data_IF_519935103767
#
_entry.id   IF_519935103767
#
_cell.length_a   1.000
_cell.length_b   1.000
_cell.length_c   1.000
_cell.angle_alpha   90.00
_cell.angle_beta   90.00
_cell.angle_gamma   90.00
#
_symmetry.space_group_name_H-M   'P 1'
#
loop_
_entity.id
_entity.type
_entity.pdbx_description
1 polymer ?
#
# COMPACT_ATOMS: atom_id res chain seq x y z
N UNK A 1 -5.57 -17.98 21.69
CA UNK A 1 -5.00 -17.00 23.04
C UNK A 1 -4.95 -15.51 22.19
N UNK A 2 -6.69 -14.73 22.49
CA UNK A 2 -6.53 -13.42 22.03
C UNK A 2 -5.82 -12.68 22.81
N UNK A 3 -4.87 -11.99 23.02
CA UNK A 3 -4.23 -10.99 23.68
C UNK A 3 -5.44 -9.82 23.95
N UNK A 4 -6.09 -9.86 24.26
CA UNK A 4 -6.54 -8.73 24.99
C UNK A 4 -5.97 -7.46 25.92
N UNK A 5 -4.46 -7.09 25.87
CA UNK A 5 -3.92 -6.03 26.08
C UNK A 5 -3.35 -5.12 25.04
N UNK A 6 -4.45 -5.05 23.86
CA UNK A 6 -3.70 -4.38 22.90
C UNK A 6 -4.82 -3.08 22.65
N UNK A 7 -6.01 -3.32 22.32
CA UNK A 7 -7.16 -2.63 21.79
C UNK A 7 -7.00 -1.15 21.79
N UNK A 8 -7.08 -0.63 23.10
CA UNK A 8 -6.36 0.82 23.52
C UNK A 8 -5.63 1.14 23.15
N UNK A 9 -4.22 0.32 23.09
CA UNK A 9 -3.11 0.97 22.60
C UNK A 9 -3.30 1.08 21.22
N UNK A 10 -3.72 0.51 20.61
CA UNK A 10 -4.07 1.07 18.97
C UNK A 10 -4.84 2.36 18.90
N UNK A 11 -5.46 2.46 19.80
CA UNK A 11 -6.52 3.63 19.63
C UNK A 11 -5.80 4.93 19.73
N UNK A 12 -4.81 4.55 20.86
CA UNK A 12 -3.74 5.66 21.71
C UNK A 12 -2.62 6.73 20.27
N UNK A 13 -2.42 5.50 19.19
CA UNK A 13 -1.41 5.59 17.74
C UNK A 13 -2.10 6.41 16.83
N UNK A 14 -3.71 6.44 17.05
CA UNK A 14 -4.46 7.32 15.87
C UNK A 14 -4.70 8.60 16.27
N UNK A 15 -4.92 9.16 15.50
CA UNK A 15 -4.66 10.49 15.10
C UNK A 15 -6.16 10.76 13.57
N UNK A 16 -7.67 11.15 13.94
CA UNK A 16 -8.64 11.32 13.57
C UNK A 16 -9.19 12.81 13.21
N UNK A 17 -9.44 12.90 12.68
CA UNK A 17 -9.91 14.61 12.48
C UNK A 17 -11.67 13.92 12.54
N UNK A 18 -12.28 14.71 12.99
CA UNK A 18 -13.44 14.52 13.58
C UNK A 18 -14.53 15.15 12.96
N UNK A 19 -14.49 14.44 11.75
CA UNK A 19 -15.84 14.38 10.60
C UNK A 19 -16.68 13.27 10.75
N UNK A 20 -17.83 13.90 10.19
CA UNK A 20 -19.22 13.00 10.11
C UNK A 20 -18.56 11.36 9.83
N UNK A 21 -19.36 10.51 10.42
CA UNK A 21 -18.62 8.28 9.71
C UNK A 21 -17.44 8.62 10.27
N UNK A 22 -16.66 9.29 11.36
CA UNK A 22 -15.30 8.86 11.45
C UNK A 22 -15.42 7.83 12.41
N UNK A 23 -16.18 7.92 13.70
CA UNK A 23 -16.66 6.87 14.37
C UNK A 23 -16.85 5.55 13.81
N UNK A 24 -17.76 5.34 12.78
CA UNK A 24 -17.68 4.12 12.42
C UNK A 24 -17.02 3.44 11.51
N UNK A 25 -16.08 4.39 10.98
CA UNK A 25 -14.85 3.67 10.47
C UNK A 25 -13.54 3.16 11.10
N UNK A 26 -13.70 4.44 11.96
CA UNK A 26 -12.56 3.86 13.10
C UNK A 26 -12.53 3.44 14.08
N UNK A 27 -13.36 2.10 13.63
CA UNK A 27 -14.07 1.36 15.32
C UNK A 27 -12.49 0.35 15.73
N UNK A 28 -12.72 0.21 17.35
CA UNK A 28 -11.34 -0.55 17.63
C UNK A 28 -10.76 -1.69 16.80
N UNK A 29 -11.62 -2.52 16.17
CA UNK A 29 -10.67 -3.53 15.19
C UNK A 29 -10.10 -3.11 14.26
N UNK A 30 -11.05 -1.84 13.61
CA UNK A 30 -10.03 -1.26 12.28
C UNK A 30 -8.87 -0.67 13.15
N UNK A 31 -8.30 0.09 14.14
CA UNK A 31 -7.39 0.44 14.46
C UNK A 31 -6.66 -0.26 14.67
N UNK A 32 -6.77 -1.71 15.31
CA UNK A 32 -6.21 -2.61 15.49
C UNK A 32 -5.52 -3.09 14.72
N UNK A 33 -6.06 -3.83 13.36
CA UNK A 33 -5.68 -3.97 12.13
C UNK A 33 -4.73 -2.60 11.53
N UNK A 34 -5.41 -1.30 11.71
CA UNK A 34 -4.24 0.06 10.91
C UNK A 34 -3.09 -0.23 11.53
N UNK A 35 -3.01 -0.12 12.75
CA UNK A 35 -1.87 -0.09 12.95
C UNK A 35 -1.17 -1.20 13.28
N UNK A 36 -1.65 -2.69 12.96
CA UNK A 36 -0.69 -3.98 12.31
C UNK A 36 -0.11 -3.71 11.27
N UNK A 37 -0.98 -3.25 10.35
CA UNK A 37 -0.77 -2.75 8.82
C UNK A 37 0.82 -2.15 8.82
N UNK A 38 0.51 -0.75 9.70
CA UNK A 38 2.12 0.21 10.04
C UNK A 38 2.96 -0.88 10.33
N UNK A 39 2.79 -0.96 11.14
CA UNK A 39 4.17 -2.27 11.93
C UNK A 39 4.69 -2.66 10.78
N UNK A 40 3.73 -3.54 10.00
CA UNK A 40 4.41 -4.10 9.15
C UNK A 40 5.10 -4.07 8.26
N UNK A 41 4.79 -2.79 7.55
CA UNK A 41 5.05 -2.25 6.29
C UNK A 41 5.66 -1.00 6.18
N UNK A 42 5.37 -0.12 7.49
CA UNK A 42 5.72 1.28 7.59
C UNK A 42 7.52 1.29 6.93
N UNK A 43 8.02 0.57 7.50
CA UNK A 43 9.78 0.26 7.71
C UNK A 43 10.06 0.19 5.69
N UNK A 44 9.58 -0.69 5.07
CA UNK A 44 9.52 -1.33 3.86
C UNK A 44 9.31 0.15 3.02
N UNK A 45 7.77 0.78 3.36
CA UNK A 45 7.35 1.80 2.50
C UNK A 45 8.21 3.04 2.74
N UNK A 46 9.02 3.44 3.41
CA UNK A 46 10.03 4.58 4.09
C UNK A 46 11.08 3.88 2.92
N UNK A 47 11.93 2.64 3.00
CA UNK A 47 13.11 2.63 2.05
C UNK A 47 12.69 3.22 0.44
N UNK A 48 11.78 2.65 0.36
CA UNK A 48 10.94 2.24 -0.77
C UNK A 48 11.18 3.78 -1.49
N UNK A 49 10.67 5.15 -0.41
CA UNK A 49 10.69 6.15 -0.89
C UNK A 49 12.01 6.51 -1.00
N UNK A 50 12.73 6.42 -0.17
CA UNK A 50 14.60 6.85 0.10
C UNK A 50 14.70 6.59 -1.34
N UNK A 51 15.02 4.96 -1.66
CA UNK A 51 15.63 4.93 -3.15
C UNK A 51 15.17 5.39 -4.24
N UNK A 52 13.93 5.95 -4.08
CA UNK A 52 13.02 6.62 -5.44
C UNK A 52 13.82 7.66 -5.38
N UNK A 53 14.30 8.48 -3.94
CA UNK A 53 14.65 9.67 -4.07
C UNK A 53 15.78 9.74 -4.88
N UNK A 54 16.80 8.46 -4.62
CA UNK A 54 18.64 7.87 -4.67
C UNK A 54 18.09 8.05 -6.25
N UNK A 55 17.14 6.99 -7.32
CA UNK A 55 17.43 6.87 -8.53
C UNK A 55 16.54 8.38 -8.91
N UNK A 56 15.81 9.46 -8.60
CA UNK A 56 15.63 10.32 -9.04
C UNK A 56 16.54 11.76 -9.36
N UNK A 57 17.64 11.69 -7.87
CA UNK A 57 18.95 12.40 -7.73
C UNK A 57 19.66 11.70 -8.97
N UNK A 58 19.97 10.96 -9.12
CA UNK A 58 21.24 9.96 -10.07
C UNK A 58 20.46 10.40 -11.74
N UNK A 59 18.93 10.52 -11.91
CA UNK A 59 18.38 10.59 -13.13
C UNK A 59 18.54 12.14 -13.70
N UNK A 60 18.05 13.08 -12.57
CA UNK A 60 18.33 14.37 -13.07
C UNK A 60 19.37 15.19 -12.76
N UNK A 61 20.58 14.94 -11.88
CA UNK A 61 21.58 15.82 -11.95
C UNK A 61 23.05 14.82 -12.59
N UNK A 62 22.84 13.75 -12.62
CA UNK A 62 23.87 12.95 -13.61
C UNK A 62 23.32 12.29 -14.93
N UNK A 63 22.11 12.65 -15.15
CA UNK A 63 21.83 12.37 -16.20
C UNK A 63 22.10 10.79 -17.18
N UNK A 64 21.49 9.85 -15.25
CA UNK A 64 21.40 8.53 -14.99
C UNK A 64 20.43 7.89 -15.13
N UNK A 65 19.19 8.15 -16.37
CA UNK A 65 17.41 7.44 -15.62
C UNK A 65 17.75 6.21 -15.12
N UNK A 66 16.50 5.79 -14.87
CA UNK A 66 16.34 4.23 -14.48
C UNK A 66 16.35 3.16 -15.67
N UNK A 67 16.42 2.28 -15.82
CA UNK A 67 16.44 1.03 -17.29
C UNK A 67 15.26 0.22 -16.41
N UNK A 68 15.76 -1.01 -17.59
CA UNK A 68 15.18 -2.18 -17.56
C UNK A 68 15.48 -3.00 -16.71
N UNK A 69 15.54 -3.79 -15.54
CA UNK A 69 16.48 -5.05 -14.88
C UNK A 69 16.91 -5.81 -16.00
N UNK A 70 17.76 -6.67 -15.57
CA UNK A 70 18.28 -7.65 -16.42
C UNK A 70 17.83 -9.15 -16.68
N UNK A 71 17.81 -9.55 -18.33
CA UNK A 71 17.08 -10.78 -18.24
C UNK A 71 16.79 -11.54 -16.88
N UNK A 72 15.59 -12.14 -16.72
CA UNK A 72 14.88 -13.16 -15.65
C UNK A 72 14.48 -14.05 -15.65
N UNK A 73 13.60 -14.91 -15.26
CA UNK A 73 12.88 -15.97 -15.34
C UNK A 73 11.27 -14.99 -15.27
N UNK A 74 11.12 -13.98 -14.66
CA UNK A 74 10.38 -13.47 -14.62
C UNK A 74 9.79 -12.83 -16.12
N UNK A 75 10.70 -12.72 -16.90
CA UNK A 75 10.85 -11.82 -18.50
C UNK A 75 10.26 -12.80 -19.25
N UNK A 76 11.13 -14.26 -19.15
CA UNK A 76 10.78 -15.11 -20.49
C UNK A 76 10.92 -16.36 -20.00
N UNK A 77 10.27 -16.71 -18.50
CA UNK A 77 9.69 -18.13 -18.36
C UNK A 77 7.86 -18.14 -19.02
N UNK A 78 7.37 -19.04 -19.27
CA UNK A 78 6.05 -19.58 -19.20
C UNK A 78 5.11 -19.01 -18.37
N UNK A 79 5.16 -18.64 -17.70
CA UNK A 79 3.81 -18.33 -16.49
C UNK A 79 2.71 -17.45 -16.85
N UNK A 80 1.94 -17.24 -15.76
CA UNK A 80 0.70 -16.32 -15.52
C UNK A 80 0.47 -16.03 -14.27
N UNK A 81 -0.41 -15.00 -14.28
CA UNK A 81 -1.14 -14.11 -13.22
C UNK A 81 -2.15 -15.63 -12.61
N UNK A 82 -2.96 -15.43 -11.24
CA UNK A 82 -3.73 -16.03 -10.96
C UNK A 82 -5.18 -15.67 -12.11
N UNK A 83 -6.06 -16.50 -11.98
CA UNK A 83 -7.19 -16.39 -12.88
C UNK A 83 -8.01 -14.91 -11.87
N UNK A 84 -8.54 -14.28 -12.94
CA UNK A 84 -9.12 -12.89 -12.64
C UNK A 84 -10.85 -13.29 -13.07
N UNK A 85 -11.23 -12.64 -11.63
CA UNK A 85 -12.79 -12.75 -10.86
C UNK A 85 -13.36 -12.65 -12.27
N UNK A 86 -14.87 -13.35 -12.21
CA UNK A 86 -15.63 -13.16 -13.46
C UNK A 86 -16.17 -11.99 -13.56
N UNK A 87 -16.42 -11.04 -12.60
CA UNK A 87 -16.49 -9.74 -12.34
C UNK A 87 -15.72 -8.50 -13.77
N UNK A 88 -14.44 -9.36 -12.92
CA UNK A 88 -13.51 -8.41 -14.03
C UNK A 88 -13.12 -9.05 -15.44
N UNK A 89 -13.57 -9.71 -15.74
CA UNK A 89 -12.86 -10.59 -16.45
C UNK A 89 -13.05 -9.63 -18.40
N UNK A 90 -14.45 -8.68 -17.87
CA UNK A 90 -14.60 -7.79 -19.11
C UNK A 90 -15.16 -6.61 -18.44
N UNK A 91 -14.04 -5.47 -18.96
CA UNK A 91 -13.76 -4.21 -18.28
C UNK A 91 -14.07 -3.49 -19.09
N UNK A 92 -15.51 -2.97 -19.02
CA UNK A 92 -16.30 -2.05 -19.31
C UNK A 92 -15.38 -0.44 -19.35
N UNK A 93 -16.38 0.70 -19.19
CA UNK A 93 -16.08 1.68 -19.20
C UNK A 93 -15.45 2.07 -17.93
N UNK A 94 -14.18 2.27 -17.22
CA UNK A 94 -13.65 2.67 -15.97
C UNK A 94 -14.03 4.55 -16.02
N UNK A 95 -14.72 4.59 -15.05
CA UNK A 95 -14.63 6.29 -14.10
C UNK A 95 -14.35 6.15 -13.41
N UNK A 96 -13.12 7.22 -13.06
CA UNK A 96 -12.55 8.16 -11.91
C UNK A 96 -13.25 9.41 -10.84
N UNK A 97 -13.46 9.14 -10.45
CA UNK A 97 -13.94 10.88 -9.41
C UNK A 97 -13.98 10.78 -7.86
N UNK A 98 -13.80 11.44 -7.16
CA UNK A 98 -13.79 11.88 -5.99
C UNK A 98 -15.20 10.53 -5.12
N UNK A 99 -14.21 10.42 -3.82
CA UNK A 99 -15.71 9.51 -2.94
C UNK A 99 -16.48 10.88 -2.18
N UNK A 100 -16.90 12.23 -2.83
CA UNK A 100 -17.72 13.00 -2.19
C UNK A 100 -19.33 12.45 -2.38
#
# INVERSE_FOLDING_TARGET
MATTGSRAEATARLSVAPVEGAAELFTPAFADYLVRLHDEFATRVRALRDRRAEVLTRALTDGVPPTHPPASEARTGDWRVAPVPDELQRPGIEISGPCS
#
